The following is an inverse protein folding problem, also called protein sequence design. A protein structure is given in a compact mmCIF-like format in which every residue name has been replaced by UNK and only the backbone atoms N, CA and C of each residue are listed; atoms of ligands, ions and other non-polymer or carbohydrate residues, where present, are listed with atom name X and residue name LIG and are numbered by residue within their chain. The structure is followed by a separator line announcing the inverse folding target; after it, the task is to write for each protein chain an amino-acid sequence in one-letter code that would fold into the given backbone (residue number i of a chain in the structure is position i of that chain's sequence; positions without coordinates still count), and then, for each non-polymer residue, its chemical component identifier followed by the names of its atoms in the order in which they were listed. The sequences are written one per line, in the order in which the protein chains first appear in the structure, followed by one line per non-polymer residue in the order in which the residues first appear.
data_IF_722228715207
#
_entry.id   IF_722228715207
#
_cell.length_a   1.000
_cell.length_b   1.000
_cell.length_c   1.000
_cell.angle_alpha   90.00
_cell.angle_beta   90.00
_cell.angle_gamma   90.00
#
_symmetry.space_group_name_H-M   'P 1'
#
loop_
_entity.id
_entity.type
_entity.pdbx_description
1 polymer ?
#
# COMPACT_ATOMS: atom_id res chain seq x y z
N UNK A 1 25.95 1.28 -57.65
CA UNK A 1 25.22 -0.21 -57.10
C UNK A 1 25.54 -0.34 -56.00
N UNK A 2 26.23 0.69 -54.82
CA UNK A 2 26.74 0.31 -53.43
C UNK A 2 26.36 1.31 -52.52
N UNK A 3 25.40 1.94 -52.75
CA UNK A 3 24.89 2.85 -52.17
C UNK A 3 23.35 2.56 -51.70
N UNK A 4 22.72 1.57 -52.08
CA UNK A 4 21.38 1.41 -51.91
C UNK A 4 21.27 -0.15 -50.83
N UNK A 5 22.55 -0.93 -51.00
CA UNK A 5 22.59 -2.13 -50.06
C UNK A 5 22.89 -1.60 -48.57
N UNK A 6 23.80 -0.34 -48.15
CA UNK A 6 23.75 0.39 -47.14
C UNK A 6 22.24 1.18 -46.37
N UNK A 7 22.07 1.48 -47.34
CA UNK A 7 20.36 1.76 -46.47
C UNK A 7 19.24 0.78 -45.55
N UNK A 8 19.60 -0.30 -46.78
CA UNK A 8 18.40 -1.75 -46.45
C UNK A 8 19.34 -1.89 -44.97
N UNK A 9 20.23 -2.10 -45.08
CA UNK A 9 20.89 -2.84 -43.61
C UNK A 9 20.11 -1.58 -42.95
N UNK A 10 20.53 -0.37 -42.45
CA UNK A 10 20.64 0.43 -41.46
C UNK A 10 18.86 0.73 -40.88
N UNK A 11 18.28 0.36 -41.83
CA UNK A 11 16.78 0.07 -41.41
C UNK A 11 16.48 -1.11 -40.99
N UNK A 12 16.95 -2.12 -41.34
CA UNK A 12 17.19 -3.64 -40.16
C UNK A 12 17.45 -3.29 -39.04
N UNK A 13 18.62 -2.58 -38.86
CA UNK A 13 18.99 -2.04 -37.33
C UNK A 13 18.63 -1.40 -36.47
N UNK A 14 17.87 -0.30 -37.07
CA UNK A 14 16.96 0.58 -36.45
C UNK A 14 15.91 -0.16 -35.81
N UNK A 15 14.86 -0.78 -36.82
CA UNK A 15 13.60 -1.79 -36.71
C UNK A 15 13.77 -3.13 -35.65
N UNK A 16 15.10 -3.58 -35.17
CA UNK A 16 15.20 -5.18 -34.74
C UNK A 16 15.57 -4.26 -33.33
N UNK A 17 16.31 -2.91 -33.18
CA UNK A 17 16.21 -2.46 -31.57
C UNK A 17 15.31 -1.56 -31.23
N UNK A 18 14.09 -1.95 -31.99
CA UNK A 18 12.95 -1.16 -31.77
C UNK A 18 11.89 -1.97 -31.05
N UNK A 19 12.41 -3.73 -31.34
CA UNK A 19 11.97 -4.36 -30.40
C UNK A 19 12.37 -4.85 -28.83
N UNK A 20 13.31 -3.95 -28.58
CA UNK A 20 13.86 -4.41 -27.31
C UNK A 20 13.07 -2.97 -25.71
N UNK A 21 12.72 -1.98 -26.77
CA UNK A 21 12.03 -0.89 -26.09
C UNK A 21 10.76 -1.87 -25.33
N UNK A 22 11.48 -2.00 -24.38
CA UNK A 22 10.93 -1.85 -22.93
C UNK A 22 8.76 -2.60 -23.21
N UNK A 23 8.57 -3.94 -22.39
CA UNK A 23 7.62 -4.03 -22.25
C UNK A 23 7.45 -2.93 -21.25
N UNK A 24 6.41 -2.17 -20.77
CA UNK A 24 5.62 -0.98 -20.17
C UNK A 24 5.70 -1.56 -18.12
N UNK A 25 5.94 -0.67 -17.77
CA UNK A 25 6.13 -1.17 -16.02
C UNK A 25 5.32 -1.81 -15.68
N UNK A 26 5.14 -3.05 -15.15
CA UNK A 26 4.01 -4.23 -14.86
C UNK A 26 3.53 -3.63 -12.99
N UNK A 27 2.79 -2.92 -13.64
CA UNK A 27 2.26 -2.88 -12.21
C UNK A 27 1.08 -4.19 -11.62
N UNK A 28 1.00 -4.43 -10.63
CA UNK A 28 0.68 -5.26 -10.08
C UNK A 28 -0.27 -5.14 -8.64
N UNK A 29 -1.97 -5.32 -8.65
CA UNK A 29 -2.71 -4.10 -7.87
C UNK A 29 -3.46 -5.26 -7.15
N UNK A 30 -3.08 -4.64 -5.67
CA UNK A 30 -3.41 -6.02 -4.51
C UNK A 30 -4.19 -5.33 -3.42
N UNK A 31 -5.14 -5.51 -3.35
CA UNK A 31 -5.78 -4.88 -3.11
C UNK A 31 -6.15 -5.24 -1.37
N UNK A 32 -6.18 -4.32 -0.47
CA UNK A 32 -6.62 -4.84 1.12
C UNK A 32 -8.25 -5.31 1.79
N UNK A 33 -8.85 -4.33 2.54
CA UNK A 33 -9.99 -5.53 3.08
C UNK A 33 -11.04 -4.72 2.23
N UNK A 34 -12.42 -5.57 1.90
CA UNK A 34 -13.73 -5.71 1.27
C UNK A 34 -13.47 -5.08 -0.04
N UNK A 35 -13.31 -5.82 -1.39
CA UNK A 35 -13.34 -5.33 -2.90
C UNK A 35 -14.63 -4.57 -3.33
N UNK A 36 -15.60 -4.02 -2.16
CA UNK A 36 -16.60 -3.39 -2.51
C UNK A 36 -16.62 -1.94 -2.49
N UNK A 37 -15.06 -1.20 -3.02
CA UNK A 37 -14.87 0.31 -2.81
C UNK A 37 -14.43 -0.34 -4.33
N UNK A 38 -15.22 -0.36 -5.20
CA UNK A 38 -14.77 -0.69 -6.87
C UNK A 38 -13.74 0.38 -7.91
N UNK A 39 -12.96 -0.33 -7.96
CA UNK A 39 -12.07 -0.52 -9.78
C UNK A 39 -10.92 -1.53 -10.12
N UNK A 40 -10.74 -1.81 -9.04
CA UNK A 40 -9.53 -2.71 -9.12
C UNK A 40 -8.84 -4.05 -9.36
N UNK A 41 -10.78 -4.58 -9.49
CA UNK A 41 -11.06 -5.85 -10.24
C UNK A 41 -10.83 -5.85 -11.59
N UNK A 42 -10.87 -5.17 -12.21
CA UNK A 42 -11.05 -5.06 -13.47
C UNK A 42 -9.78 -4.24 -14.08
N UNK A 43 -8.77 -4.17 -13.18
CA UNK A 43 -7.19 -3.53 -14.06
C UNK A 43 -6.57 -4.75 -14.08
N UNK A 44 -5.73 -5.04 -15.45
CA UNK A 44 -4.53 -5.71 -15.12
C UNK A 44 -4.33 -6.38 -13.89
N UNK A 45 -3.43 -7.84 -14.05
CA UNK A 45 -2.71 -8.40 -12.96
C UNK A 45 -3.36 -8.05 -11.45
N UNK A 46 -4.62 -7.60 -11.21
CA UNK A 46 -5.41 -7.70 -9.80
C UNK A 46 -5.33 -9.12 -9.28
N UNK A 47 -5.25 -9.06 -8.38
CA UNK A 47 -4.65 -10.15 -7.34
C UNK A 47 -5.96 -9.93 -5.99
N UNK A 48 -6.88 -11.27 -6.01
CA UNK A 48 -7.22 -11.47 -4.92
C UNK A 48 -6.91 -12.91 -3.99
N UNK A 49 -6.96 -12.16 -2.59
CA UNK A 49 -6.55 -12.85 -1.35
C UNK A 49 -7.24 -13.11 -0.20
N UNK A 50 -6.79 -13.88 0.77
CA UNK A 50 -7.80 -13.64 1.69
C UNK A 50 -7.21 -12.55 2.97
N UNK A 51 -8.36 -11.57 2.80
CA UNK A 51 -7.58 -10.18 3.61
C UNK A 51 -8.20 -10.35 5.07
N UNK A 52 -9.10 -11.32 5.58
CA UNK A 52 -9.53 -11.49 6.61
C UNK A 52 -8.55 -12.82 7.70
N UNK A 53 -7.20 -12.95 7.14
CA UNK A 53 -6.30 -13.33 7.88
C UNK A 53 -5.07 -12.27 8.34
N UNK A 54 -4.74 -13.15 10.07
CA UNK A 54 -3.34 -12.74 10.44
C UNK A 54 -1.97 -12.44 8.96
N UNK A 55 -1.55 -11.19 9.91
CA UNK A 55 -0.23 -10.62 8.90
C UNK A 55 0.73 -12.03 8.42
N UNK A 56 1.45 -12.86 9.27
CA UNK A 56 1.58 -14.00 8.90
C UNK A 56 1.01 -14.83 7.63
N UNK A 57 -0.01 -15.66 7.93
CA UNK A 57 -0.65 -16.61 6.94
C UNK A 57 -1.40 -15.49 5.39
N UNK A 58 -1.48 -14.04 5.67
CA UNK A 58 -2.14 -13.77 5.02
C UNK A 58 -0.50 -13.48 4.22
N UNK A 59 0.14 -13.49 4.73
CA UNK A 59 1.84 -13.35 3.51
C UNK A 59 2.02 -14.44 2.89
N UNK A 60 1.35 -15.62 3.91
CA UNK A 60 1.59 -17.28 3.39
C UNK A 60 0.62 -17.06 1.86
N UNK A 61 -0.49 -16.68 2.19
CA UNK A 61 -2.12 -16.85 0.86
C UNK A 61 -1.40 -15.54 -0.09
N UNK A 62 -1.01 -14.40 0.13
CA UNK A 62 -0.57 -13.72 -0.88
C UNK A 62 0.70 -14.23 -1.69
N UNK A 63 1.51 -14.35 -1.33
CA UNK A 63 2.75 -14.70 -1.87
C UNK A 63 2.87 -15.85 -3.10
N UNK A 64 2.67 -16.83 -3.10
CA UNK A 64 2.02 -17.80 -4.33
C UNK A 64 1.46 -17.03 -5.30
N UNK A 65 0.06 -16.58 -4.92
CA UNK A 65 -0.43 -15.38 -6.18
C UNK A 65 0.59 -14.71 -6.55
N UNK A 66 1.16 -13.49 -5.71
CA UNK A 66 2.05 -12.51 -6.10
C UNK A 66 2.97 -12.77 -7.26
N UNK A 67 3.90 -14.40 -6.83
CA UNK A 67 4.79 -14.98 -8.01
C UNK A 67 4.11 -15.23 -9.30
N UNK A 68 3.06 -15.99 -8.74
CA UNK A 68 2.46 -16.30 -10.24
C UNK A 68 2.07 -15.02 -11.60
N UNK A 69 1.43 -13.75 -10.64
CA UNK A 69 1.43 -12.51 -11.68
C UNK A 69 2.70 -12.02 -11.83
N UNK A 70 3.79 -11.71 -11.32
CA UNK A 70 5.12 -11.52 -11.32
C UNK A 70 5.32 -12.28 -12.60
N UNK A 71 5.41 -13.99 -12.79
CA UNK A 71 5.36 -14.40 -13.58
C UNK A 71 5.16 -14.11 -15.10
N UNK A 72 3.78 -13.72 -15.15
CA UNK A 72 3.02 -12.94 -16.54
C UNK A 72 4.27 -11.61 -17.40
N UNK A 73 4.74 -11.07 -15.85
CA UNK A 73 5.49 -9.33 -16.49
C UNK A 73 6.32 -10.10 -17.48
N UNK A 74 6.80 -10.95 -17.84
CA UNK A 74 7.97 -11.27 -19.00
C UNK A 74 9.17 -10.19 -18.82
N UNK A 75 9.97 -9.92 -17.60
CA UNK A 75 11.03 -9.38 -17.49
C UNK A 75 10.94 -7.65 -17.38
N UNK A 76 9.30 -7.23 -17.61
CA UNK A 76 9.08 -6.36 -17.25
C UNK A 76 9.43 -5.11 -15.85
N UNK A 77 9.86 -4.35 -15.28
CA UNK A 77 9.65 -3.49 -14.18
C UNK A 77 8.78 -3.76 -13.16
N UNK A 78 8.64 -4.54 -12.09
CA UNK A 78 6.92 -4.72 -11.17
C UNK A 78 7.53 -3.83 -10.50
N UNK A 79 6.18 -3.10 -10.45
CA UNK A 79 5.67 -2.20 -9.33
C UNK A 79 4.61 -2.76 -8.81
N UNK A 80 4.80 -2.66 -7.60
CA UNK A 80 3.29 -3.47 -6.51
C UNK A 80 2.20 -1.90 -5.96
N UNK A 81 1.33 -1.94 -6.33
CA UNK A 81 0.33 -0.84 -6.15
C UNK A 81 -0.28 -1.70 -4.54
N UNK A 82 -0.48 -1.34 -3.76
CA UNK A 82 -1.05 -1.58 -2.69
C UNK A 82 -1.92 -0.93 -2.03
N UNK A 83 -3.10 -1.19 -0.97
CA UNK A 83 -4.07 -0.54 -1.08
C UNK A 83 -4.31 -1.19 1.37
N UNK A 84 -4.64 -0.04 1.85
CA UNK A 84 -5.25 -0.37 2.94
C UNK A 84 -4.09 -1.51 3.80
N UNK A 85 -4.66 -2.51 4.36
CA UNK A 85 -4.01 -3.48 4.90
C UNK A 85 -2.80 -4.34 3.99
N UNK A 86 -2.97 -4.72 2.69
CA UNK A 86 -1.84 -5.26 1.75
C UNK A 86 -0.53 -4.40 1.86
N UNK A 87 -1.27 -3.36 1.91
CA UNK A 87 0.39 -2.61 2.26
C UNK A 87 1.17 -2.87 3.16
N UNK A 88 0.91 -3.31 4.35
CA UNK A 88 1.43 -3.99 5.72
C UNK A 88 2.08 -5.37 5.37
N UNK A 89 1.49 -6.31 4.77
CA UNK A 89 1.47 -7.60 4.30
C UNK A 89 2.72 -7.77 3.11
N UNK A 90 2.46 -6.88 2.10
CA UNK A 90 3.37 -6.12 1.26
C UNK A 90 4.92 -5.99 1.54
N UNK A 91 5.07 -4.89 2.94
CA UNK A 91 5.94 -4.62 3.74
C UNK A 91 6.41 -5.40 4.65
N UNK A 92 5.70 -6.87 4.91
CA UNK A 92 6.15 -7.88 5.72
C UNK A 92 6.88 -8.87 4.51
N UNK A 93 6.47 -8.78 3.56
CA UNK A 93 6.81 -10.07 2.53
C UNK A 93 8.27 -9.92 1.75
N UNK A 94 8.56 -8.09 1.59
CA UNK A 94 9.79 -7.69 1.59
C UNK A 94 10.90 -8.21 1.95
N UNK A 95 10.39 -6.99 3.21
CA UNK A 95 11.32 -6.83 4.53
C UNK A 95 11.73 -8.72 4.56
N UNK A 96 11.00 -9.67 4.67
CA UNK A 96 12.04 -11.08 5.23
C UNK A 96 12.11 -11.78 3.89
N UNK A 97 11.76 -11.02 2.75
CA UNK A 97 12.52 -11.31 1.27
C UNK A 97 14.13 -11.25 1.04
N UNK A 98 14.21 -9.51 1.56
CA UNK A 98 15.66 -9.51 1.93
C UNK A 98 16.21 -9.69 3.02
N UNK A 99 15.74 -10.07 4.49
CA UNK A 99 16.14 -10.43 5.02
C UNK A 99 17.09 -12.07 4.92
N UNK A 100 16.16 -13.07 4.38
CA UNK A 100 16.71 -14.08 3.51
C UNK A 100 16.99 -14.44 2.19
N UNK A 101 17.67 -13.23 1.65
CA UNK A 101 17.65 -13.14 0.35
C UNK A 101 18.89 -14.09 -0.42
N UNK A 102 19.97 -14.46 0.16
CA UNK A 102 21.05 -15.13 0.08
C UNK A 102 20.91 -16.55 0.56
N UNK A 103 19.77 -16.93 1.69
CA UNK A 103 19.81 -17.98 2.36
C UNK A 103 18.52 -18.65 1.39
N UNK A 104 17.81 -18.65 0.50
CA UNK A 104 16.69 -18.67 0.31
C UNK A 104 16.35 -18.57 -0.64
N UNK A 105 16.83 -18.11 -1.95
CA UNK A 105 16.50 -17.56 -3.31
C UNK A 105 15.66 -18.03 -3.75
N UNK A 106 15.16 -19.07 -3.64
CA UNK A 106 14.02 -19.62 -4.50
C UNK A 106 12.59 -19.47 -3.23
N UNK A 107 12.85 -18.69 -2.15
CA UNK A 107 11.67 -18.49 -1.24
C UNK A 107 10.70 -17.79 -1.95
N UNK A 108 9.47 -17.70 -1.95
CA UNK A 108 8.43 -16.88 -2.45
C UNK A 108 8.72 -15.47 -2.41
N UNK A 109 8.89 -15.37 -0.91
CA UNK A 109 8.75 -13.76 -0.16
C UNK A 109 10.60 -13.41 -1.17
N UNK A 110 11.50 -13.83 -0.96
CA UNK A 110 12.93 -13.83 -1.46
C UNK A 110 12.40 -13.34 -3.21
N UNK A 111 11.72 -14.25 -4.23
CA UNK A 111 11.66 -14.09 -5.41
C UNK A 111 10.51 -12.89 -5.61
N UNK A 112 9.81 -12.43 -4.60
CA UNK A 112 8.91 -11.19 -4.73
C UNK A 112 9.98 -9.49 -4.46
N UNK A 113 10.87 -10.23 -3.22
CA UNK A 113 11.56 -8.78 -2.98
C UNK A 113 12.60 -8.46 -4.11
N UNK A 114 13.41 -9.53 -4.93
CA UNK A 114 14.07 -9.35 -5.87
C UNK A 114 13.82 -9.14 -7.47
N UNK A 115 12.15 -8.96 -7.46
CA UNK A 115 11.31 -8.79 -8.84
C UNK A 115 10.95 -7.72 -8.90
N UNK A 116 10.47 -6.88 -7.44
CA UNK A 116 10.28 -5.70 -7.19
C UNK A 116 10.97 -4.18 -7.03
N UNK A 117 10.42 -3.37 -8.34
CA UNK A 117 11.62 -2.15 -8.28
C UNK A 117 11.12 -1.36 -6.83
N UNK A 118 9.49 -0.99 -6.94
CA UNK A 118 9.08 -0.12 -5.92
C UNK A 118 7.57 -0.54 -5.43
N UNK A 119 7.12 -0.10 -4.41
CA UNK A 119 5.54 -0.21 -4.15
C UNK A 119 4.93 1.45 -4.13
N UNK A 120 3.94 1.73 -4.25
CA UNK A 120 2.75 2.62 -4.08
C UNK A 120 1.68 2.29 -3.33
N UNK A 121 1.90 2.50 -1.66
CA UNK A 121 1.02 2.11 -0.86
C UNK A 121 -0.44 3.26 -1.25
N UNK A 122 -1.44 2.75 -1.24
CA UNK A 122 -2.48 3.77 -0.85
C UNK A 122 -3.12 4.01 0.52
N UNK A 123 -3.43 4.49 1.03
CA UNK A 123 -3.57 4.61 2.30
C UNK A 123 -3.23 3.77 2.97
N UNK A 124 -2.10 2.84 3.21
CA UNK A 124 -1.25 2.06 4.06
C UNK A 124 -1.73 2.04 5.84
N UNK A 125 -2.19 0.77 5.68
CA UNK A 125 -1.93 0.20 7.21
C UNK A 125 -1.61 -0.32 7.90
N UNK A 126 0.04 1.03 7.79
CA UNK A 126 1.19 -0.11 8.62
C UNK A 126 0.97 0.07 9.93
N UNK A 127 0.67 1.45 10.93
CA UNK A 127 0.46 1.24 11.93
C UNK A 127 -0.94 0.81 12.71
N UNK A 128 -1.55 -0.09 11.77
CA UNK A 128 -3.36 0.18 12.52
C UNK A 128 -4.16 0.95 11.54
N UNK A 129 -5.14 0.43 12.27
CA UNK A 129 -6.12 1.45 12.72
C UNK A 129 -7.23 1.38 13.75
N UNK A 130 -7.93 2.52 14.47
CA UNK A 130 -8.79 2.57 15.70
C UNK A 130 -10.14 1.36 14.97
N UNK A 131 -10.59 1.70 13.84
CA UNK A 131 -11.74 0.39 13.52
C UNK A 131 -11.01 -1.16 13.80
N UNK A 132 -10.03 -1.34 14.08
CA UNK A 132 -10.03 -2.85 14.06
C UNK A 132 -9.59 -2.95 15.41
N UNK A 133 -9.35 -1.98 16.44
CA UNK A 133 -9.31 -1.87 17.37
C UNK A 133 -10.86 -2.18 18.14
N UNK A 134 -11.40 -1.28 17.49
CA UNK A 134 -12.93 -1.36 18.29
C UNK A 134 -13.97 -3.54 17.92
N UNK A 135 -13.75 -3.66 16.25
CA UNK A 135 -13.78 -4.87 15.98
C UNK A 135 -12.96 -5.83 17.16
N UNK A 136 -11.77 -6.05 17.35
CA UNK A 136 -11.28 -6.71 17.94
C UNK A 136 -11.42 -6.99 19.57
N UNK A 137 -12.01 -5.64 20.34
CA UNK A 137 -12.92 -5.01 21.34
C UNK A 137 -14.14 -5.72 21.28
N UNK A 138 -14.44 -6.36 20.43
CA UNK A 138 -15.97 -7.22 20.67
C UNK A 138 -17.05 -6.36 19.96
N UNK A 139 -16.71 -5.34 19.89
CA UNK A 139 -17.51 -4.59 19.03
C UNK A 139 -17.85 -5.10 17.49
N UNK A 140 -19.17 -4.66 17.64
CA UNK A 140 -19.92 -4.85 16.30
C UNK A 140 -21.12 -3.89 15.41
N UNK A 141 -20.28 -2.75 14.93
CA UNK A 141 -20.59 -2.15 14.39
C UNK A 141 -20.96 -2.42 12.91
N UNK A 142 -22.16 -2.37 12.29
CA UNK A 142 -22.68 -2.86 10.67
C UNK A 142 -21.70 -1.74 10.27
N UNK A 143 -21.14 -0.30 10.28
CA UNK A 143 -20.59 0.83 9.72
C UNK A 143 -19.51 0.17 9.26
N UNK A 144 -18.53 0.14 10.56
CA UNK A 144 -17.24 -0.43 11.28
C UNK A 144 -16.98 -1.61 10.18
N UNK A 145 -17.79 -2.87 10.43
CA UNK A 145 -17.43 -3.71 10.19
C UNK A 145 -17.64 -4.14 8.49
N UNK A 146 -18.50 -2.94 7.79
CA UNK A 146 -18.55 -3.17 6.19
C UNK A 146 -17.15 -2.57 5.88
N UNK A 147 -16.38 -2.14 6.61
CA UNK A 147 -15.24 -1.08 5.94
C UNK A 147 -14.39 -1.54 6.33
N UNK A 148 -13.98 -2.21 7.16
CA UNK A 148 -12.55 -3.45 8.22
C UNK A 148 -12.64 -5.20 8.19
N UNK A 149 -14.25 -5.61 7.82
CA UNK A 149 -14.38 -6.75 8.18
C UNK A 149 -14.69 -7.10 9.57
N UNK A 150 -15.19 -8.04 10.06
CA UNK A 150 -16.10 -8.47 11.10
C UNK A 150 -14.60 -9.39 11.67
N UNK A 151 -13.70 -10.14 11.41
CA UNK A 151 -12.78 -10.63 11.70
C UNK A 151 -11.40 -9.82 12.73
N UNK A 152 -11.34 -9.68 13.83
CA UNK A 152 -10.07 -9.30 14.66
C UNK A 152 -9.13 -9.46 13.62
N UNK A 153 -8.08 -8.64 13.49
CA UNK A 153 -6.74 -8.81 13.25
C UNK A 153 -5.93 -7.90 13.86
N UNK A 154 -5.14 -8.93 14.63
CA UNK A 154 -4.14 -8.06 15.51
C UNK A 154 -3.01 -6.82 15.03
N UNK A 155 -2.63 -7.71 13.82
CA UNK A 155 -1.56 -6.87 12.71
C UNK A 155 -2.67 -5.31 12.29
N UNK A 156 -3.56 -5.18 12.89
CA UNK A 156 -3.67 -4.10 12.36
C UNK A 156 -4.34 -3.05 13.14
N UNK A 157 -4.79 -3.17 14.45
CA UNK A 157 -4.80 -2.97 15.64
C UNK A 157 -3.73 -1.94 15.84
N UNK A 158 -3.99 -0.75 16.55
CA UNK A 158 -3.04 0.26 16.89
C UNK A 158 -1.89 0.09 17.79
N UNK A 159 -1.96 -1.63 18.33
CA UNK A 159 -0.94 -1.72 19.39
C UNK A 159 0.10 -2.47 18.44
N UNK A 160 1.37 -1.35 19.10
CA UNK A 160 2.54 -1.72 18.45
C UNK A 160 3.28 -2.74 17.87
N UNK A 161 2.82 -3.64 19.41
CA UNK A 161 3.49 -5.45 19.26
C UNK A 161 3.26 -5.90 18.20
N UNK A 162 1.95 -5.70 17.26
CA UNK A 162 1.44 -6.70 16.26
C UNK A 162 1.74 -6.05 15.13
N UNK A 163 2.35 -5.03 14.78
CA UNK A 163 2.69 -4.30 13.73
C UNK A 163 4.36 -4.94 13.13
N UNK A 164 3.63 -4.98 11.35
CA UNK A 164 5.12 -5.72 10.81
C UNK A 164 6.39 -4.66 11.29
N UNK A 165 6.33 -3.76 11.54
CA UNK A 165 7.28 -2.68 11.84
C UNK A 165 8.13 -3.09 12.93
N UNK A 166 7.76 -4.14 13.95
CA UNK A 166 7.96 -5.02 15.16
C UNK A 166 9.00 -5.98 14.65
N UNK A 167 8.66 -6.82 13.45
CA UNK A 167 9.40 -7.99 13.24
C UNK A 167 10.15 -7.21 11.69
N UNK A 168 9.74 -6.40 10.88
CA UNK A 168 10.73 -5.85 10.13
C UNK A 168 10.80 -4.01 9.92
N UNK A 169 12.28 -4.22 9.94
CA UNK A 169 12.85 -2.82 9.97
C UNK A 169 13.42 -2.11 8.46
N UNK A 170 12.85 -2.70 7.61
CA UNK A 170 13.47 -2.54 6.22
C UNK A 170 12.96 -3.12 5.24
N UNK A 171 12.21 -2.81 4.11
CA UNK A 171 11.10 -3.13 3.00
C UNK A 171 12.47 -3.58 1.47
N UNK A 172 13.78 -3.06 2.14
CA UNK A 172 14.85 -3.31 1.03
C UNK A 172 14.26 -2.53 0.04
N UNK A 173 13.60 -2.27 -0.78
CA UNK A 173 12.87 -1.65 -2.07
C UNK A 173 12.13 0.15 -1.69
N UNK A 174 12.05 1.04 -2.03
CA UNK A 174 11.48 2.49 -2.08
C UNK A 174 9.27 1.85 -1.84
N UNK A 175 8.97 2.53 -1.08
CA UNK A 175 7.85 2.95 -0.47
C UNK A 175 6.97 3.87 -1.07
N UNK A 176 6.58 4.75 -1.84
CA UNK A 176 5.95 5.60 -2.28
C UNK A 176 4.57 5.58 -1.64
N UNK A 177 4.49 6.37 -0.59
CA UNK A 177 2.79 6.98 0.06
C UNK A 177 2.11 7.79 -0.64
N UNK A 178 1.01 7.54 -0.67
CA UNK A 178 -0.33 7.95 -1.59
C UNK A 178 -0.99 8.08 -0.53
N UNK A 179 -1.60 9.08 -0.32
CA UNK A 179 -2.81 8.96 1.14
C UNK A 179 -3.57 10.51 0.90
N UNK A 180 -4.61 10.32 1.77
CA UNK A 180 -5.39 11.27 1.61
C UNK A 180 -5.90 11.76 3.36
N UNK A 181 -6.58 12.98 3.66
CA UNK A 181 -7.07 13.49 4.69
C UNK A 181 -8.31 14.30 4.76
N UNK A 182 -9.20 13.61 3.65
CA UNK A 182 -10.79 14.17 3.89
C UNK A 182 -11.62 12.99 4.55
N UNK A 183 -12.45 13.08 5.08
CA UNK A 183 -13.85 12.38 5.75
C UNK A 183 -15.10 12.12 5.49
N UNK A 184 -15.12 12.02 4.28
CA UNK A 184 -16.18 12.39 3.80
C UNK A 184 -17.49 11.33 3.52
N UNK A 185 -17.04 9.97 3.89
CA UNK A 185 -18.07 8.85 3.53
C UNK A 185 -18.78 7.59 3.74
N UNK A 186 -18.45 7.78 5.53
CA UNK A 186 -18.42 6.34 6.59
C UNK A 186 -18.97 6.44 7.80
N UNK A 187 -19.96 8.06 7.83
CA UNK A 187 -20.54 7.91 9.13
C UNK A 187 -19.93 8.63 10.32
N UNK A 188 -20.94 9.37 11.28
CA UNK A 188 -20.37 10.36 12.49
C UNK A 188 -19.90 9.09 13.08
N UNK A 189 -20.12 7.81 13.66
CA UNK A 189 -19.59 6.61 14.46
C UNK A 189 -17.83 6.41 13.90
N UNK A 190 -17.45 6.41 12.46
CA UNK A 190 -16.81 6.01 11.85
C UNK A 190 -15.73 7.09 12.07
N UNK A 191 -16.64 8.38 11.55
CA UNK A 191 -15.03 9.85 12.07
C UNK A 191 -15.25 9.84 13.42
N UNK A 192 -15.99 9.66 14.29
CA UNK A 192 -15.89 9.71 15.56
C UNK A 192 -14.62 9.09 16.07
N UNK A 193 -14.46 7.65 15.71
CA UNK A 193 -13.54 6.68 16.44
C UNK A 193 -11.69 7.57 15.65
N UNK A 194 -11.94 7.63 14.41
CA UNK A 194 -10.56 7.99 13.94
C UNK A 194 -10.36 9.47 14.23
N UNK A 195 -11.27 10.31 14.35
CA UNK A 195 -10.66 11.77 15.01
C UNK A 195 -10.41 11.68 16.14
N UNK A 196 -10.79 10.42 17.11
CA UNK A 196 -9.93 10.70 18.12
C UNK A 196 -8.25 9.79 18.60
N UNK A 197 -8.26 9.19 17.16
CA UNK A 197 -6.74 7.90 16.92
C UNK A 197 -5.58 9.30 17.77
N UNK A 198 -4.79 8.00 18.27
CA UNK A 198 -3.70 8.78 18.92
C UNK A 198 -4.03 10.33 19.73
N UNK A 199 -5.62 10.46 20.29
CA UNK A 199 -5.15 11.95 20.80
C UNK A 199 -5.58 11.32 22.57
N UNK A 200 -5.05 11.80 23.48
CA UNK A 200 -5.19 11.92 24.51
C UNK A 200 -6.84 12.50 24.97
N UNK A 201 -7.17 12.18 26.21
CA UNK A 201 -8.33 12.90 26.75
C UNK A 201 -9.02 14.07 26.48
N UNK A 202 -7.53 14.92 27.04
CA UNK A 202 -7.06 16.19 27.26
C UNK A 202 -7.34 16.96 26.09
N UNK A 203 -6.51 16.26 25.03
CA UNK A 203 -6.90 17.20 23.65
C UNK A 203 -7.74 16.58 22.73
N UNK A 204 -8.26 15.66 23.03
CA UNK A 204 -9.71 15.58 22.17
C UNK A 204 -11.12 16.51 22.73
N UNK A 205 -11.17 16.44 24.15
CA UNK A 205 -12.23 16.75 24.73
C UNK A 205 -11.93 18.65 25.67
N UNK A 206 -10.98 18.71 25.87
CA UNK A 206 -10.30 20.40 26.28
C UNK A 206 -9.95 20.83 25.30
N UNK A 207 -9.11 20.39 24.48
CA UNK A 207 -8.58 21.18 23.05
C UNK A 207 -9.78 21.54 22.15
N UNK A 208 -10.34 20.08 22.26
CA UNK A 208 -11.06 20.21 21.17
C UNK A 208 -10.50 19.44 19.81
N UNK A 209 -9.07 18.96 19.84
CA UNK A 209 -8.35 18.74 18.70
C UNK A 209 -9.05 17.31 17.89
N UNK A 210 -8.31 16.88 16.68
CA UNK A 210 -8.93 15.85 15.54
C UNK A 210 -8.48 15.71 15.18
N UNK A 211 -8.08 14.43 15.27
CA UNK A 211 -6.73 13.39 14.07
C UNK A 211 -7.28 13.48 13.13
N UNK A 212 -6.43 13.68 11.93
CA UNK A 212 -6.34 13.33 10.35
C UNK A 212 -6.84 11.87 9.92
N UNK A 213 -7.57 11.86 8.87
CA UNK A 213 -7.84 10.47 8.15
C UNK A 213 -8.41 10.45 6.75
N UNK A 214 -8.25 9.48 6.22
CA UNK A 214 -8.63 9.64 4.93
C UNK A 214 -10.25 8.81 4.61
N UNK A 215 -11.07 9.17 6.04
CA UNK A 215 -12.12 8.13 6.39
C UNK A 215 -12.06 6.55 6.70
N UNK A 216 -10.87 6.04 6.51
CA UNK A 216 -10.90 4.30 7.00
C UNK A 216 -9.60 4.51 8.12
N UNK A 217 -8.38 5.13 6.84
CA UNK A 217 -7.25 5.02 8.07
C UNK A 217 -6.51 6.03 8.39
N UNK A 218 -6.21 6.16 9.63
CA UNK A 218 -5.64 7.68 10.41
C UNK A 218 -4.31 8.06 9.57
N UNK A 219 -3.63 9.19 9.22
CA UNK A 219 -3.18 9.78 8.46
C UNK A 219 -1.55 9.66 8.95
N UNK A 220 -1.55 9.02 10.12
CA UNK A 220 0.21 8.79 10.67
C UNK A 220 -0.15 7.15 10.19
N UNK A 221 -0.82 6.77 10.03
CA UNK A 221 -1.03 5.01 9.60
C UNK A 221 -0.64 4.99 8.30
N UNK A 222 -1.31 5.97 7.24
CA UNK A 222 -0.92 6.19 6.11
C UNK A 222 0.92 6.65 5.44
N UNK A 223 0.54 7.46 6.57
CA UNK A 223 2.09 7.96 6.59
C UNK A 223 3.07 7.28 6.88
N UNK A 224 3.09 5.83 7.52
CA UNK A 224 3.75 5.41 7.95
C UNK A 224 4.38 5.51 8.92
N UNK A 225 3.75 6.50 10.27
CA UNK A 225 4.58 6.69 10.82
C UNK A 225 5.26 5.65 11.83
N UNK A 226 6.17 5.74 13.02
CA UNK A 226 6.87 4.99 13.57
C UNK A 226 5.85 4.49 14.71
N UNK A 227 5.25 5.42 15.85
CA UNK A 227 4.64 5.24 16.57
C UNK A 227 2.95 5.72 16.08
N UNK A 228 1.83 5.18 17.04
CA UNK A 228 0.52 5.89 16.73
C UNK A 228 0.86 7.20 17.98
N UNK A 229 0.57 8.36 16.64
CA UNK A 229 0.34 9.76 17.12
C UNK A 229 -0.49 10.34 16.12
N UNK A 230 -1.14 11.08 17.26
CA UNK A 230 -2.15 12.36 16.18
C UNK A 230 -1.44 13.37 15.37
N UNK A 231 -2.21 13.01 14.42
CA UNK A 231 -1.84 14.23 13.48
C UNK A 231 -2.91 15.04 13.05
N UNK A 232 -3.01 16.25 13.66
CA UNK A 232 -3.91 17.33 13.76
C UNK A 232 -4.12 18.30 12.64
N UNK A 233 -2.88 18.70 12.15
CA UNK A 233 -3.00 19.68 10.86
C UNK A 233 -2.21 18.97 9.90
N UNK A 234 -2.85 19.50 8.66
CA UNK A 234 -2.84 18.52 7.38
C UNK A 234 -1.31 19.09 7.17
N UNK A 235 -0.47 20.13 7.55
CA UNK A 235 1.01 19.81 7.33
C UNK A 235 1.76 18.84 8.08
N UNK A 236 1.40 18.48 8.87
CA UNK A 236 2.07 17.71 10.29
C UNK A 236 2.65 16.46 9.50
N UNK A 237 3.91 16.46 10.40
CA UNK A 237 4.77 15.26 9.99
C UNK A 237 4.95 14.46 10.88
N UNK A 238 5.96 13.21 10.46
CA UNK A 238 6.40 12.17 11.40
C UNK A 238 7.65 11.40 11.56
N UNK A 239 7.81 11.34 12.20
CA UNK A 239 9.23 10.09 11.76
C UNK A 239 8.23 8.60 11.00
N UNK A 240 9.11 8.61 10.20
CA UNK A 240 8.45 7.43 9.33
C UNK A 240 8.92 5.92 10.34
N UNK A 241 8.94 4.81 9.75
CA UNK A 241 9.13 3.38 10.12
C UNK A 241 10.60 3.36 9.47
N UNK A 242 10.93 3.95 8.52
CA UNK A 242 11.79 3.69 7.74
C UNK A 242 12.10 5.25 7.47
N UNK A 243 12.65 5.90 7.57
CA UNK A 243 12.61 7.05 6.46
C UNK A 243 13.20 7.26 4.76
N UNK A 244 14.02 6.32 5.01
CA UNK A 244 15.39 6.04 3.59
C UNK A 244 14.34 5.30 2.70
N UNK A 245 13.07 4.38 3.30
CA UNK A 245 12.27 3.52 2.12
C UNK A 245 11.33 4.79 2.05
N UNK A 246 10.36 4.92 3.18
CA UNK A 246 9.24 5.39 2.83
C UNK A 246 9.12 6.75 2.51
N UNK A 247 8.74 7.00 2.00
CA UNK A 247 8.87 8.53 0.48
C UNK A 247 7.57 9.02 0.49
N UNK A 248 7.12 9.92 0.76
CA UNK A 248 5.70 11.04 0.42
C UNK A 248 5.89 11.21 -0.71
N UNK A 249 4.92 10.41 -1.79
CA UNK A 249 4.92 10.36 -3.41
C UNK A 249 3.82 11.70 -3.64
N UNK A 250 2.79 11.18 -3.06
CA UNK A 250 1.49 11.81 -3.18
C UNK A 250 -0.01 12.60 -1.89
N UNK A 251 -0.07 13.39 -1.60
CA UNK A 251 -0.84 13.93 -0.79
C UNK A 251 -2.10 14.61 -0.99
N UNK A 252 -3.41 14.16 -1.04
CA UNK A 252 -4.70 15.08 -0.82
C UNK A 252 -5.49 15.58 0.08
N UNK A 253 -5.29 16.69 0.14
CA UNK A 253 -6.20 17.16 1.96
C UNK A 253 -8.02 17.12 0.84
N UNK A 254 -8.24 17.24 -0.54
CA UNK A 254 -9.37 17.24 -0.95
C UNK A 254 -10.02 15.75 -0.91
N UNK A 255 -8.96 14.64 -1.12
CA UNK A 255 -9.74 13.57 -1.91
C UNK A 255 -9.95 12.62 -0.45
N UNK A 256 -10.77 12.07 -0.18
CA UNK A 256 -10.93 10.49 0.54
C UNK A 256 -10.00 9.63 0.07
N UNK A 257 -10.08 8.22 0.80
CA UNK A 257 -10.30 7.21 0.12
C UNK A 257 -10.65 6.80 -0.48
N UNK A 258 -11.84 6.87 -0.87
CA UNK A 258 -12.21 6.13 -2.17
C UNK A 258 -11.96 6.93 -3.25
N UNK A 259 -11.65 7.92 -3.51
CA UNK A 259 -11.11 8.97 -4.43
C UNK A 259 -9.95 8.44 -4.98
N UNK A 260 -8.89 8.35 -4.13
CA UNK A 260 -8.05 8.11 -4.48
C UNK A 260 -7.88 6.72 -5.43
N UNK A 261 -8.37 5.40 -4.79
CA UNK A 261 -8.49 4.09 -5.21
C UNK A 261 -9.18 4.23 -6.56
N UNK A 262 -9.80 5.32 -6.97
CA UNK A 262 -10.63 5.28 -8.45
C UNK A 262 -10.19 6.29 -9.34
N UNK A 263 -8.98 6.63 -9.14
CA UNK A 263 -8.13 8.05 -9.42
C UNK A 263 -7.62 6.71 -10.66
N UNK A 264 -7.15 6.86 -12.19
CA UNK A 264 -6.85 5.80 -12.84
C UNK A 264 -5.56 5.91 -12.92
N UNK A 265 -5.02 7.84 -12.81
CA UNK A 265 -3.77 8.44 -13.15
C UNK A 265 -2.72 8.25 -12.55
N UNK A 266 -3.75 8.11 -11.10
CA UNK A 266 -2.44 7.91 -9.55
C UNK A 266 -2.28 6.21 -9.50
N UNK A 267 -3.21 5.90 -9.98
CA UNK A 267 -3.09 4.05 -10.15
C UNK A 267 -2.25 3.93 -11.14
N UNK A 268 -2.28 4.34 -12.69
CA UNK A 268 -1.00 4.25 -13.89
C UNK A 268 0.36 4.49 -13.29
N UNK A 269 0.51 5.88 -12.08
CA UNK A 269 1.89 6.34 -11.82
C UNK A 269 2.28 7.00 -13.15
N UNK A 270 1.23 7.63 -13.77
CA UNK A 270 1.03 8.88 -14.83
C UNK A 270 0.50 10.15 -13.53
N UNK A 271 1.91 10.78 -13.11
CA UNK A 271 1.64 12.05 -12.71
C UNK A 271 3.23 12.30 -12.66
N UNK A 272 3.37 13.41 -13.47
CA UNK A 272 4.62 14.09 -14.05
C UNK A 272 4.49 14.88 -12.53
N UNK A 273 5.77 14.97 -11.60
CA UNK A 273 6.16 15.90 -11.07
C UNK A 273 6.34 17.29 -11.48
N UNK A 274 5.55 18.16 -11.32
CA UNK A 274 5.69 19.71 -11.92
C UNK A 274 6.20 20.53 -9.96
#
# INVERSE_FOLDING_TARGET
MKSLLFLCATFFWTSLISFAYGAGPCNIYIHGRDAKLGSWDNLPHYINWNSSLELENAAEDLAPKLVAEISKCKKAPIFLRTYDYSSAVVYYILGLGRRYADLYPQHNFVRIYQATIAVYSFGGAFSGTPLMDYVCASGKSKAITKLVGEKCILSMTTAEIYHPSSIINSPGVPIYLVFGTHDREYGEEVAELLRGSGLTWEERYQNKESSRSDGVVPLASAMACENEVAITDVEGECNKINNDYFIDFFRSDEHSHSDLVRDRELLRGVYDEN
#
